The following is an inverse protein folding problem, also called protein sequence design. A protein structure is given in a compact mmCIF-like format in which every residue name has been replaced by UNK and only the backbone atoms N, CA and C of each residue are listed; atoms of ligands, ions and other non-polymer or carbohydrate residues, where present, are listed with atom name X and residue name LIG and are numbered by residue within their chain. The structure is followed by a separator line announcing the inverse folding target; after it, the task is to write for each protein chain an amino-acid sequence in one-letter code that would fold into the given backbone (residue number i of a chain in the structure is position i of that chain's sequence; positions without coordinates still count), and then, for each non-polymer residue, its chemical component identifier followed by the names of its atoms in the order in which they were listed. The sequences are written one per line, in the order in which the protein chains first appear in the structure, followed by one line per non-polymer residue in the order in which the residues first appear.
data_IF_105691229172
#
_entry.id   IF_105691229172
#
_cell.length_a   1.000
_cell.length_b   1.000
_cell.length_c   1.000
_cell.angle_alpha   90.00
_cell.angle_beta   90.00
_cell.angle_gamma   90.00
#
_symmetry.space_group_name_H-M   'P 1'
#
loop_
_entity.id
_entity.type
_entity.pdbx_description
1 polymer ?
#
# COMPACT_ATOMS: atom_id res chain seq x y z
N UNK A 1 1.46 -4.98 4.49
CA UNK A 1 1.53 -3.92 3.98
C UNK A 1 0.51 -2.49 3.97
N UNK A 2 0.54 -1.35 3.64
CA UNK A 2 -0.51 -0.58 3.49
C UNK A 2 -0.40 0.25 2.54
N UNK A 3 -2.05 0.99 1.98
CA UNK A 3 -2.59 1.76 1.07
C UNK A 3 -3.82 2.39 1.47
N UNK A 4 -3.63 4.10 1.07
CA UNK A 4 -4.23 4.84 0.96
C UNK A 4 -5.51 4.57 -0.15
N UNK A 5 -6.70 4.61 0.54
CA UNK A 5 -8.02 4.68 -0.13
C UNK A 5 -8.32 6.09 -0.41
N UNK A 6 -8.65 6.69 -1.59
CA UNK A 6 -8.90 8.05 -1.57
C UNK A 6 -9.96 8.61 -2.32
N UNK A 7 -10.93 9.00 -2.07
CA UNK A 7 -12.16 9.32 -2.60
C UNK A 7 -12.42 11.19 -2.39
N UNK A 8 -13.47 11.91 -2.91
CA UNK A 8 -13.45 13.19 -2.82
C UNK A 8 -13.75 13.47 -1.69
N UNK A 9 -14.79 12.34 -0.90
CA UNK A 9 -15.28 13.14 0.72
C UNK A 9 -14.88 12.66 1.90
N UNK A 10 -13.91 11.17 1.88
CA UNK A 10 -13.28 10.36 2.57
C UNK A 10 -12.05 9.80 2.27
N UNK A 11 -10.96 10.01 2.91
CA UNK A 11 -9.52 8.75 2.83
C UNK A 11 -9.48 7.66 4.14
N UNK A 12 -9.05 6.77 3.93
CA UNK A 12 -8.88 5.91 4.91
C UNK A 12 -7.41 5.16 4.35
N UNK A 13 -6.74 4.53 5.24
CA UNK A 13 -5.79 3.37 5.22
C UNK A 13 -6.15 2.75 5.41
N UNK A 14 -5.80 1.05 4.29
CA UNK A 14 -6.07 -0.37 4.50
C UNK A 14 -4.83 -0.63 4.42
N UNK A 15 -4.50 -1.74 5.96
CA UNK A 15 -3.66 -2.92 6.58
C UNK A 15 -3.83 -3.89 5.56
N UNK A 16 -3.05 -4.51 4.49
CA UNK A 16 -2.71 -5.49 3.74
C UNK A 16 -2.66 -6.34 4.45
N UNK A 17 -2.95 -7.89 4.66
CA UNK A 17 -2.63 -9.00 5.22
C UNK A 17 -1.35 -9.42 3.91
N UNK A 18 -0.92 -10.55 4.84
CA UNK A 18 0.43 -10.78 3.60
C UNK A 18 0.63 -12.52 2.96
N UNK A 19 -1.07 -12.53 2.63
CA UNK A 19 -1.70 -13.21 1.25
C UNK A 19 -1.60 -13.26 0.51
N UNK A 20 -1.30 -14.39 -0.38
CA UNK A 20 -1.03 -13.75 -2.22
C UNK A 20 -1.91 -13.38 -3.30
N UNK A 21 -3.28 -13.33 -2.18
CA UNK A 21 -4.32 -12.38 -3.02
C UNK A 21 -3.91 -10.69 -2.64
N UNK A 22 -3.05 -10.70 -1.22
CA UNK A 22 -3.51 -9.35 -0.81
C UNK A 22 -2.17 -8.88 -1.69
N UNK A 23 -1.06 -9.18 -1.98
CA UNK A 23 0.37 -9.14 -2.95
C UNK A 23 -0.22 -8.44 -3.88
N UNK A 24 -0.86 -9.83 -4.90
CA UNK A 24 -1.37 -9.39 -6.28
C UNK A 24 -1.81 -8.30 -6.14
N UNK A 25 -2.89 -7.90 -5.27
CA UNK A 25 -3.71 -6.29 -5.42
C UNK A 25 -2.45 -5.44 -5.62
N UNK A 26 -1.65 -5.65 -4.60
CA UNK A 26 -0.89 -4.79 -3.64
C UNK A 26 0.03 -3.99 -4.65
N UNK A 27 0.22 -5.30 -5.57
CA UNK A 27 1.68 -5.07 -6.73
C UNK A 27 0.90 -4.01 -7.93
N UNK A 28 -0.23 -3.91 -8.22
CA UNK A 28 -1.07 -3.30 -9.29
C UNK A 28 -1.29 -2.15 -8.92
N UNK A 29 -1.03 -1.66 -7.98
CA UNK A 29 -1.28 -0.22 -7.13
C UNK A 29 -0.18 0.37 -7.77
N UNK A 30 -0.27 1.80 -8.91
CA UNK A 30 -1.73 2.38 -8.07
C UNK A 30 -2.84 2.07 -8.66
N UNK A 31 -4.41 2.13 -8.33
CA UNK A 31 -5.70 2.17 -9.42
C UNK A 31 -6.19 3.13 -8.99
N UNK A 32 -7.03 3.55 -9.93
CA UNK A 32 -8.09 3.84 -10.28
C UNK A 32 -9.49 3.39 -10.61
N UNK A 33 -10.61 3.62 -10.40
CA UNK A 33 -12.00 3.15 -10.31
C UNK A 33 -13.23 4.12 -10.18
N UNK A 34 -14.73 3.54 -10.02
CA UNK A 34 -15.31 4.08 -9.56
C UNK A 34 -16.27 3.51 -8.54
N UNK A 35 -16.81 4.46 -7.46
CA UNK A 35 -17.90 3.13 -6.40
C UNK A 35 -18.79 2.72 -6.68
N UNK A 36 -19.20 1.49 -6.00
CA UNK A 36 -20.15 1.32 -5.97
C UNK A 36 -20.60 0.73 -4.68
N UNK A 37 -22.12 1.15 -4.26
CA UNK A 37 -22.53 0.89 -2.64
C UNK A 37 -23.74 -0.30 -2.25
N UNK A 38 -23.47 -0.83 -1.68
CA UNK A 38 -24.41 -2.10 -1.21
C UNK A 38 -24.81 -1.84 -0.11
N UNK A 39 -25.51 -1.83 0.56
CA UNK A 39 -26.34 -1.24 1.82
C UNK A 39 -24.95 -0.43 2.48
N UNK A 40 -24.17 -0.80 3.87
CA UNK A 40 -22.77 -0.27 4.61
C UNK A 40 -21.55 -1.10 3.84
N UNK A 41 -21.54 -1.21 2.35
CA UNK A 41 -20.35 -1.71 1.41
C UNK A 41 -19.96 -1.07 0.61
N UNK A 42 -18.92 -0.33 0.44
CA UNK A 42 -18.39 0.16 -0.70
C UNK A 42 -17.51 -1.46 -1.41
N UNK A 43 -17.83 -1.38 -2.73
CA UNK A 43 -16.64 -1.97 -3.85
C UNK A 43 -16.62 -1.16 -4.92
N UNK A 44 -15.39 -1.63 -5.42
CA UNK A 44 -14.87 -1.31 -6.68
C UNK A 44 -13.98 -2.25 -7.70
N UNK A 45 -14.54 -2.34 -9.11
CA UNK A 45 -13.82 -3.13 -9.90
C UNK A 45 -12.00 -2.99 -9.51
N UNK A 46 -11.25 -4.03 -9.64
CA UNK A 46 -9.76 -3.70 -10.12
C UNK A 46 -9.26 -4.17 -11.41
N UNK A 47 -9.75 -4.84 -12.00
CA UNK A 47 -9.35 -5.20 -13.11
C UNK A 47 -8.13 -6.84 -13.18
N UNK A 48 -8.08 -6.57 -11.82
CA UNK A 48 -7.21 -7.66 -11.48
C UNK A 48 -8.09 -9.21 -11.11
N UNK A 49 -7.39 -10.62 -11.68
CA UNK A 49 -7.72 -11.65 -11.73
C UNK A 49 -6.79 -12.01 -10.38
N UNK A 50 -7.36 -12.61 -9.08
CA UNK A 50 -6.99 -12.83 -8.12
C UNK A 50 -6.67 -14.24 -8.05
N UNK A 51 -6.07 -15.66 -8.22
CA UNK A 51 -6.21 -17.29 -8.15
C UNK A 51 -6.12 -17.75 -7.31
N UNK A 52 -6.22 -17.55 -6.12
CA UNK A 52 -5.76 -17.75 -5.06
C UNK A 52 -5.92 -17.19 -3.55
N UNK A 53 -6.94 -18.30 -3.04
CA UNK A 53 -7.26 -17.44 -1.88
C UNK A 53 -8.49 -18.50 -1.08
N UNK A 54 -8.90 -18.62 0.34
CA UNK A 54 -10.33 -19.10 0.31
C UNK A 54 -11.38 -18.14 0.88
N UNK A 55 -12.38 -18.81 -0.04
CA UNK A 55 -13.62 -18.10 0.10
C UNK A 55 -14.07 -18.08 1.40
N UNK A 56 -15.08 -16.93 1.92
CA UNK A 56 -15.50 -17.23 3.05
C UNK A 56 -16.92 -15.75 3.16
N UNK A 57 -18.18 -16.19 3.83
CA UNK A 57 -18.80 -15.44 4.09
C UNK A 57 -19.23 -14.82 5.36
N UNK A 58 -17.53 -15.08 6.12
CA UNK A 58 -17.85 -14.37 7.53
C UNK A 58 -16.71 -13.36 7.67
N UNK A 59 -17.28 -12.12 7.48
CA UNK A 59 -16.87 -10.44 7.69
C UNK A 59 -17.07 -9.87 8.48
N UNK A 60 -16.40 -8.97 8.85
CA UNK A 60 -16.95 -7.87 10.21
C UNK A 60 -16.51 -6.24 9.91
N UNK A 61 -16.94 -5.76 10.04
CA UNK A 61 -16.91 -4.11 10.08
C UNK A 61 -15.53 -4.15 9.93
N UNK A 62 -15.08 -3.34 9.37
CA UNK A 62 -13.66 -3.02 9.08
C UNK A 62 -12.72 -4.14 8.22
N UNK A 63 -13.55 -4.93 7.88
CA UNK A 63 -12.58 -5.83 6.95
C UNK A 63 -12.35 -5.72 5.89
N UNK A 64 -11.26 -5.62 4.63
CA UNK A 64 -11.26 -6.16 3.36
C UNK A 64 -11.17 -6.88 2.78
N UNK A 65 -12.00 -6.72 1.75
CA UNK A 65 -11.68 -8.60 1.12
C UNK A 65 -11.80 -8.13 -0.67
N UNK A 66 -11.66 -9.11 -1.28
CA UNK A 66 -11.62 -9.17 -2.87
C UNK A 66 -12.94 -10.55 -3.20
N UNK A 67 -13.59 -9.73 -3.63
CA UNK A 67 -14.97 -10.52 -4.50
C UNK A 67 -14.24 -11.21 -5.89
N UNK A 68 -14.18 -12.14 -6.16
CA UNK A 68 -13.85 -13.26 -6.84
C UNK A 68 -14.56 -12.58 -8.44
N UNK A 69 -15.58 -13.13 -8.35
CA UNK A 69 -16.40 -13.14 -9.33
C UNK A 69 -17.02 -11.61 -9.43
N UNK A 70 -16.94 -10.57 -9.14
CA UNK A 70 -16.65 -8.93 -9.29
C UNK A 70 -15.70 -8.47 -10.13
N UNK A 71 -14.49 -9.47 -9.62
CA UNK A 71 -12.93 -8.52 -9.76
C UNK A 71 -13.01 -7.47 -8.95
N UNK A 72 -13.64 -6.77 -7.79
CA UNK A 72 -13.70 -6.11 -7.24
C UNK A 72 -12.85 -6.21 -5.75
N UNK A 73 -12.34 -4.98 -4.82
CA UNK A 73 -12.17 -4.70 -3.49
C UNK A 73 -13.47 -4.25 -2.98
N UNK A 74 -13.64 -5.35 -1.68
CA UNK A 74 -15.12 -4.54 -1.19
C UNK A 74 -14.33 -4.10 0.07
N UNK A 75 -14.92 -3.21 0.91
CA UNK A 75 -14.51 -2.32 2.27
C UNK A 75 -15.83 -2.55 3.03
N UNK A 76 -15.85 -3.56 4.07
CA UNK A 76 -17.50 -3.41 4.98
C UNK A 76 -17.02 -2.30 6.09
N UNK A 77 -18.12 -1.66 6.45
CA UNK A 77 -18.35 -0.70 7.43
C UNK A 77 -19.62 -0.54 8.54
N UNK A 78 -20.83 -1.48 8.08
CA UNK A 78 -21.41 -1.96 8.68
C UNK A 78 -22.67 -2.84 7.92
N UNK A 79 -23.82 -2.99 8.12
CA UNK A 79 -24.90 -3.80 7.88
C UNK A 79 -25.14 -3.84 6.02
N UNK A 80 -25.18 -4.82 5.49
CA UNK A 80 -25.55 -5.26 3.93
C UNK A 80 -26.92 -5.24 3.59
N UNK A 81 -27.18 -5.37 2.41
CA UNK A 81 -28.94 -6.05 2.47
C UNK A 81 -28.90 -7.38 2.71
N UNK A 82 -27.99 -7.96 2.68
CA UNK A 82 -28.03 -9.59 3.26
C UNK A 82 -27.82 -10.10 4.59
N UNK A 83 -28.02 -8.91 5.30
CA UNK A 83 -27.32 -8.65 7.33
C UNK A 83 -28.82 -8.69 7.91
N UNK A 84 -28.67 -9.97 8.92
CA UNK A 84 -30.17 -9.83 9.53
C UNK A 84 -30.11 -8.81 10.93
N UNK A 85 -28.87 -7.73 11.02
CA UNK A 85 -28.34 -7.35 11.85
C UNK A 85 -27.45 -6.62 12.10
N UNK A 86 -26.16 -6.25 12.48
CA UNK A 86 -25.52 -5.34 12.32
C UNK A 86 -23.79 -5.87 11.76
N UNK A 87 -24.33 -7.13 11.88
CA UNK A 87 -22.90 -7.99 11.20
C UNK A 87 -22.95 -7.71 9.95
N UNK A 88 -22.21 -7.58 9.11
CA UNK A 88 -22.18 -7.25 7.51
C UNK A 88 -22.16 -8.90 6.71
N UNK A 89 -23.12 -9.13 5.84
CA UNK A 89 -22.86 -10.66 4.91
C UNK A 89 -23.06 -10.15 3.50
N UNK A 90 -21.65 -10.95 2.80
CA UNK A 90 -21.43 -10.52 1.73
C UNK A 90 -22.33 -11.15 1.09
N UNK A 91 -22.62 -10.76 -0.56
CA UNK A 91 -23.41 -11.08 -1.61
C UNK A 91 -23.15 -12.80 -1.96
N UNK A 92 -21.35 -13.10 -1.89
CA UNK A 92 -21.24 -14.25 -2.13
C UNK A 92 -20.19 -14.30 -1.22
N UNK A 93 -19.47 -15.37 -1.38
CA UNK A 93 -18.00 -15.89 -0.70
C UNK A 93 -16.94 -14.65 -1.54
N UNK A 94 -16.11 -14.01 -0.54
CA UNK A 94 -14.81 -13.46 -0.45
C UNK A 94 -13.63 -13.70 0.01
N UNK A 95 -12.75 -12.80 -0.43
CA UNK A 95 -11.22 -13.45 0.03
C UNK A 95 -10.69 -12.44 1.07
N UNK A 96 -10.55 -12.29 2.48
CA UNK A 96 -10.34 -11.56 3.21
C UNK A 96 -8.57 -11.10 3.04
N UNK A 97 -8.24 -9.77 2.60
CA UNK A 97 -6.68 -9.27 2.05
C UNK A 97 -6.77 -8.79 2.70
N UNK A 98 -7.30 -7.57 3.88
CA UNK A 98 -6.96 -6.27 4.74
C UNK A 98 -8.20 -6.23 5.53
N UNK A 99 -7.33 -4.88 6.43
CA UNK A 99 -8.04 -4.19 7.72
C UNK A 99 -8.29 -2.63 7.54
N UNK A 100 -9.07 -2.07 7.63
CA UNK A 100 -9.29 -0.94 8.18
C UNK A 100 -9.98 -0.29 9.34
N UNK A 101 -9.34 0.64 9.54
CA UNK A 101 -10.29 1.30 11.16
C UNK A 101 -11.18 2.58 10.54
N UNK A 102 -12.04 2.11 9.66
CA UNK A 102 -12.62 2.64 8.90
C UNK A 102 -13.99 3.41 9.65
N UNK A 103 -14.35 4.92 9.70
CA UNK A 103 -15.13 5.01 10.63
C UNK A 103 -16.62 4.99 9.58
N UNK A 104 -17.70 4.03 10.10
CA UNK A 104 -18.72 3.77 9.89
C UNK A 104 -19.61 5.51 9.20
N UNK A 105 -19.43 6.30 9.73
CA UNK A 105 -20.55 7.93 10.08
C UNK A 105 -19.98 8.63 9.01
N UNK A 106 -18.41 8.54 8.64
CA UNK A 106 -17.88 9.42 7.63
C UNK A 106 -17.77 8.45 6.35
N UNK A 107 -17.59 7.05 6.35
CA UNK A 107 -17.66 6.21 5.24
C UNK A 107 -19.40 6.48 4.59
N UNK A 108 -20.18 6.36 5.06
CA UNK A 108 -21.65 6.98 4.60
C UNK A 108 -21.65 8.36 3.89
N UNK A 109 -20.47 9.08 3.78
CA UNK A 109 -20.70 10.17 3.39
C UNK A 109 -20.23 9.81 1.70
N UNK A 110 -19.81 8.46 1.50
CA UNK A 110 -18.50 8.06 0.54
C UNK A 110 -19.93 7.64 -0.80
N UNK A 111 -20.16 8.01 -1.92
CA UNK A 111 -21.68 7.83 -2.91
C UNK A 111 -21.13 7.13 -3.85
N UNK A 112 -22.11 6.54 -4.06
CA UNK A 112 -21.92 5.82 -5.47
C UNK A 112 -21.66 6.72 -7.07
N UNK A 113 -20.53 6.28 -7.58
CA UNK A 113 -20.18 7.05 -8.71
C UNK A 113 -18.95 7.24 -7.99
N UNK A 114 -18.56 7.19 -6.46
CA UNK A 114 -17.02 8.97 -6.61
C UNK A 114 -16.17 7.76 -7.14
N UNK A 115 -15.09 8.63 -7.17
CA UNK A 115 -13.82 7.83 -8.04
C UNK A 115 -13.05 7.83 -7.05
N UNK A 116 -12.63 6.68 -6.64
CA UNK A 116 -11.50 5.90 -6.29
C UNK A 116 -10.04 5.81 -6.72
N UNK A 117 -9.02 6.24 -5.87
CA UNK A 117 -8.18 6.18 -6.45
C UNK A 117 -7.33 5.39 -5.22
N UNK A 118 -6.39 4.15 -5.59
CA UNK A 118 -5.97 3.61 -4.19
C UNK A 118 -4.44 3.57 -4.24
N UNK A 119 -3.43 4.39 -3.53
CA UNK A 119 -2.12 4.75 -3.79
C UNK A 119 -1.23 3.14 -2.38
N UNK A 120 -0.12 2.67 -2.70
CA UNK A 120 0.47 1.94 -1.54
C UNK A 120 0.94 3.00 -0.89
N UNK A 121 0.82 3.33 0.57
CA UNK A 121 1.52 3.92 1.74
C UNK A 121 3.41 3.46 1.58
N UNK A 122 3.96 3.68 0.55
CA UNK A 122 5.55 3.77 0.74
C UNK A 122 5.77 4.10 1.92
N UNK A 123 6.85 3.29 3.40
CA UNK A 123 7.62 4.14 4.07
C UNK A 123 8.50 5.48 3.32
N UNK A 124 8.10 7.08 4.54
CA UNK A 124 9.38 7.34 3.51
C UNK A 124 10.36 6.42 4.11
N UNK A 125 11.55 6.32 2.84
CA UNK A 125 12.46 5.82 2.96
C UNK A 125 13.53 6.28 4.04
N UNK A 126 13.50 5.13 5.24
CA UNK A 126 14.75 5.54 5.92
C UNK A 126 15.63 5.19 5.19
N UNK A 127 16.95 6.24 4.99
CA UNK A 127 17.87 6.48 4.06
C UNK A 127 18.54 5.40 4.47
N UNK A 128 18.56 4.48 3.64
CA UNK A 128 19.69 3.08 3.37
C UNK A 128 20.99 3.14 4.14
N UNK A 129 20.54 2.58 5.58
CA UNK A 129 21.97 1.98 6.21
C UNK A 129 22.28 0.52 5.77
N UNK A 130 22.49 1.04 4.42
CA UNK A 130 23.45 0.02 3.77
C UNK A 130 24.71 0.57 3.14
N UNK A 131 25.49 0.42 4.27
CA UNK A 131 27.11 0.56 3.44
C UNK A 131 27.53 0.95 2.28
N UNK A 132 27.28 2.12 1.48
CA UNK A 132 27.81 2.79 0.47
C UNK A 132 27.91 4.28 0.70
N UNK A 133 29.11 5.35 0.93
CA UNK A 133 28.84 6.66 1.30
C UNK A 133 28.58 7.15 0.02
N UNK A 134 26.93 7.63 0.38
CA UNK A 134 26.36 8.94 -0.81
C UNK A 134 27.21 9.83 -1.12
N UNK A 135 28.62 9.86 -2.27
CA UNK A 135 29.22 10.70 -2.66
C UNK A 135 28.48 12.19 -3.11
N UNK A 136 28.25 13.11 -2.44
CA UNK A 136 27.34 14.33 -2.37
C UNK A 136 27.58 14.82 -4.34
N UNK A 137 26.69 14.68 -4.86
CA UNK A 137 27.18 15.60 -6.27
C UNK A 137 26.79 17.37 -5.85
N UNK A 138 27.73 17.62 -5.40
CA UNK A 138 28.51 18.89 -5.20
C UNK A 138 29.82 18.85 -6.20
N UNK A 139 29.89 19.31 -7.82
CA UNK A 139 30.78 20.15 -7.94
C UNK A 139 32.28 20.41 -7.33
N UNK A 140 32.74 19.84 -6.36
CA UNK A 140 34.03 19.96 -6.03
C UNK A 140 34.68 21.15 -6.80
N UNK A 141 35.22 22.07 -5.88
CA UNK A 141 36.34 22.69 -6.67
C UNK A 141 37.70 22.33 -6.55
N UNK A 142 38.43 22.52 -7.99
CA UNK A 142 40.12 21.57 -8.54
C UNK A 142 40.77 21.66 -7.10
N UNK A 143 40.66 22.95 -6.34
CA UNK A 143 41.41 22.93 -5.45
C UNK A 143 41.04 21.60 -4.24
N UNK A 144 39.54 20.91 -4.28
CA UNK A 144 39.24 20.60 -3.41
C UNK A 144 39.61 19.21 -4.04
N UNK A 145 39.87 18.41 -5.02
CA UNK A 145 40.30 17.86 -5.83
C UNK A 145 41.98 17.33 -5.63
N UNK A 146 42.37 18.23 -5.44
CA UNK A 146 43.82 18.35 -5.80
C UNK A 146 44.19 18.05 -4.16
N UNK A 147 43.71 19.06 -3.02
CA UNK A 147 43.90 18.07 -2.01
C UNK A 147 43.47 16.98 -1.28
N UNK A 148 42.31 16.42 -2.18
CA UNK A 148 42.45 14.92 -1.70
C UNK A 148 43.16 13.52 -2.48
N UNK A 149 43.70 14.24 -3.49
CA UNK A 149 44.43 13.09 -4.49
C UNK A 149 45.45 13.39 -3.46
N UNK A 150 46.41 15.24 -2.96
CA UNK A 150 47.52 14.60 -2.17
C UNK A 150 47.28 13.57 -1.04
N UNK A 151 46.44 13.68 -0.14
CA UNK A 151 45.95 12.89 0.99
C UNK A 151 46.14 11.43 0.56
N UNK A 152 44.95 11.15 -0.33
CA UNK A 152 45.65 9.30 -0.73
C UNK A 152 46.79 8.93 -1.43
N UNK A 153 47.51 9.57 -2.33
CA UNK A 153 48.96 9.58 -2.30
C UNK A 153 49.78 9.33 -0.79
N UNK A 154 49.54 10.50 -0.02
CA UNK A 154 50.19 10.25 1.47
C UNK A 154 50.56 8.81 2.40
N UNK A 155 48.44 8.50 2.18
CA UNK A 155 48.36 7.44 2.93
C UNK A 155 48.87 6.65 1.67
N UNK A 156 49.26 6.28 0.64
CA UNK A 156 49.37 5.02 -0.25
C UNK A 156 50.92 4.90 0.00
N UNK A 157 51.80 5.95 0.48
CA UNK A 157 53.29 5.57 1.01
C UNK A 157 53.17 5.28 2.36
N UNK A 158 52.37 5.55 2.80
CA UNK A 158 52.44 4.94 4.66
C UNK A 158 52.41 3.75 4.11
N UNK A 159 51.15 3.09 3.57
CA UNK A 159 50.89 1.68 3.38
C UNK A 159 51.73 0.77 2.65
N UNK A 160 52.63 1.03 2.14
CA UNK A 160 53.66 0.87 1.21
C UNK A 160 55.28 0.90 2.25
N UNK A 161 55.15 1.67 2.97
CA UNK A 161 56.44 1.69 4.16
C UNK A 161 56.37 0.66 5.20
N UNK A 162 54.88 0.79 5.87
CA UNK A 162 54.50 -0.10 6.80
C UNK A 162 54.30 -1.78 6.51
N UNK A 163 54.40 -1.84 5.14
CA UNK A 163 54.87 -3.41 4.12
C UNK A 163 55.93 -3.47 4.61
N UNK A 164 56.96 -2.96 4.17
CA UNK A 164 58.15 -3.49 3.69
C UNK A 164 59.31 -3.61 5.48
#
# INVERSE_FOLDING_TARGET
MQASFQTPTYNFIVDFNSSRAAREIVRSLPLDSQISVWGDEIYFKTGIRVSLGQDTTDVNIGDVAYWREGQCLCVFFGATPLSKGDKPVPASGVILIGKTEINPQEARQIKEGDPIRVVQITPPEEEIRTGQPAVPNKKLSQDEIDALVKQLLEEKKKKQEEKQ
#
